data_IF_160838073615
#
_entry.id   IF_160838073615
#
_cell.length_a   1.000
_cell.length_b   1.000
_cell.length_c   1.000
_cell.angle_alpha   90.00
_cell.angle_beta   90.00
_cell.angle_gamma   90.00
#
_symmetry.space_group_name_H-M   'P 1'
#
loop_
_entity.id
_entity.type
_entity.pdbx_description
1 polymer ?
#
# COMPACT_ATOMS: atom_id res chain seq x y z
N UNK A 1 5.91 -11.64 15.37
CA UNK A 1 7.06 -11.14 15.97
C UNK A 1 7.38 -11.94 17.45
N UNK A 2 8.20 -12.44 17.41
CA UNK A 2 8.59 -13.24 18.58
C UNK A 2 9.73 -12.03 19.98
N UNK A 3 9.18 -11.88 21.08
CA UNK A 3 10.26 -10.98 21.82
C UNK A 3 10.44 -11.96 22.96
N UNK A 4 12.01 -12.14 22.75
CA UNK A 4 12.49 -12.63 24.51
C UNK A 4 11.70 -13.85 24.40
N UNK A 5 11.07 -14.87 23.18
CA UNK A 5 10.77 -16.15 23.30
C UNK A 5 11.79 -17.50 23.19
N UNK A 6 11.03 -18.40 23.40
CA UNK A 6 12.06 -19.45 22.48
C UNK A 6 11.28 -19.83 21.30
N UNK A 7 12.01 -20.63 20.79
CA UNK A 7 11.44 -21.52 19.06
C UNK A 7 10.14 -22.28 19.72
N UNK A 8 9.10 -21.96 18.57
CA UNK A 8 7.88 -22.57 18.92
C UNK A 8 8.56 -24.50 18.62
N UNK A 9 7.60 -24.75 19.43
CA UNK A 9 7.66 -26.33 19.49
C UNK A 9 8.90 -26.58 20.62
N UNK A 10 9.69 -25.99 21.56
CA UNK A 10 10.82 -26.27 21.86
C UNK A 10 10.18 -26.90 22.96
N UNK A 11 9.70 -26.47 23.64
CA UNK A 11 8.55 -27.22 25.09
C UNK A 11 7.25 -27.78 24.53
N UNK A 12 6.78 -28.64 24.98
CA UNK A 12 5.05 -29.44 25.33
C UNK A 12 4.89 -29.20 26.84
N UNK A 13 5.85 -29.36 27.63
CA UNK A 13 5.60 -29.22 28.99
C UNK A 13 6.44 -28.04 29.89
N UNK A 14 5.93 -27.80 30.93
CA UNK A 14 6.67 -26.76 31.97
C UNK A 14 7.81 -27.16 32.19
N UNK A 15 8.13 -28.28 32.40
CA UNK A 15 9.71 -28.99 32.71
C UNK A 15 10.40 -28.67 31.75
N UNK A 16 10.26 -28.65 30.51
CA UNK A 16 10.89 -28.80 29.55
C UNK A 16 11.18 -27.13 28.71
N UNK A 17 10.18 -26.81 29.20
CA UNK A 17 10.21 -24.85 29.15
C UNK A 17 11.26 -24.30 29.54
N UNK A 18 11.51 -24.76 31.10
CA UNK A 18 13.28 -24.26 31.59
C UNK A 18 14.47 -24.30 30.36
N UNK A 19 14.83 -25.92 30.40
CA UNK A 19 15.26 -26.49 29.32
C UNK A 19 15.56 -25.45 28.40
N UNK A 20 14.75 -24.91 27.36
CA UNK A 20 14.29 -24.32 26.48
C UNK A 20 14.73 -23.02 26.63
N UNK A 21 14.10 -22.65 27.79
CA UNK A 21 14.64 -20.71 28.37
C UNK A 21 15.90 -20.62 28.57
N UNK A 22 16.55 -21.64 29.10
CA UNK A 22 18.04 -20.89 29.56
C UNK A 22 19.38 -21.55 28.74
N UNK A 23 18.91 -22.67 27.77
CA UNK A 23 20.07 -23.47 27.16
C UNK A 23 19.69 -23.26 25.92
N UNK A 24 21.12 -23.65 25.18
CA UNK A 24 21.02 -24.21 23.91
C UNK A 24 20.47 -25.33 23.99
N UNK A 25 19.47 -25.47 22.86
CA UNK A 25 19.00 -27.09 22.37
C UNK A 25 19.69 -28.26 21.87
N UNK A 26 21.25 -27.43 21.11
CA UNK A 26 21.54 -27.96 20.53
C UNK A 26 20.87 -28.76 19.14
N UNK A 27 19.47 -28.05 18.22
CA UNK A 27 19.04 -28.59 16.74
C UNK A 27 19.62 -27.70 16.08
N UNK A 28 19.44 -29.13 14.83
CA UNK A 28 20.20 -28.11 13.75
C UNK A 28 18.82 -27.09 13.48
N UNK A 29 19.06 -26.84 12.15
CA UNK A 29 18.09 -25.63 11.09
C UNK A 29 16.88 -26.22 11.13
N UNK A 30 17.46 -27.52 10.18
CA UNK A 30 16.25 -28.70 9.74
C UNK A 30 15.22 -29.47 10.83
N UNK A 31 16.11 -29.65 11.97
CA UNK A 31 15.81 -30.10 13.42
C UNK A 31 14.26 -29.05 13.64
N UNK A 32 14.36 -28.39 14.06
CA UNK A 32 13.73 -26.56 14.17
C UNK A 32 12.41 -26.31 13.14
N UNK A 33 12.89 -26.54 11.94
CA UNK A 33 11.89 -25.87 11.11
C UNK A 33 10.89 -27.47 10.89
N UNK A 34 11.54 -28.73 11.19
CA UNK A 34 10.28 -29.80 11.36
C UNK A 34 9.43 -29.99 12.28
N UNK A 35 9.96 -29.46 13.46
CA UNK A 35 9.30 -28.90 14.60
C UNK A 35 7.99 -27.68 14.34
N UNK A 36 8.26 -27.01 13.46
CA UNK A 36 6.96 -26.05 13.19
C UNK A 36 6.47 -26.72 11.79
N UNK A 37 6.94 -27.40 10.94
CA UNK A 37 5.93 -28.49 10.21
C UNK A 37 5.04 -29.20 10.80
N UNK A 38 5.74 -29.99 11.48
CA UNK A 38 5.11 -31.17 12.35
C UNK A 38 4.38 -30.31 13.54
N UNK A 39 3.92 -29.46 13.97
CA UNK A 39 3.09 -28.19 14.61
C UNK A 39 1.75 -28.11 13.91
N UNK A 40 1.77 -28.17 12.44
CA UNK A 40 0.76 -27.88 11.45
C UNK A 40 1.06 -29.14 10.32
N UNK A 41 0.39 -30.38 10.81
CA UNK A 41 0.59 -31.04 9.52
C UNK A 41 -0.22 -30.98 8.39
N UNK A 42 0.10 -30.65 7.43
CA UNK A 42 -0.99 -29.88 6.22
C UNK A 42 -1.16 -28.92 5.67
N UNK A 43 -0.42 -27.91 6.10
CA UNK A 43 0.16 -26.58 5.94
C UNK A 43 0.41 -26.78 4.77
N UNK A 44 -0.26 -25.92 3.85
CA UNK A 44 0.15 -25.48 2.21
C UNK A 44 -0.08 -24.44 1.56
N UNK A 45 -0.45 -22.94 2.43
CA UNK A 45 -0.11 -21.73 2.57
C UNK A 45 1.09 -21.10 2.29
N UNK A 46 1.78 -20.00 2.41
CA UNK A 46 3.01 -19.39 2.79
C UNK A 46 2.98 -19.23 4.20
N UNK A 47 4.03 -19.27 4.69
CA UNK A 47 4.32 -19.04 6.04
C UNK A 47 4.75 -17.66 6.17
N UNK A 48 4.58 -17.16 7.41
CA UNK A 48 4.68 -15.92 7.81
C UNK A 48 5.90 -15.47 7.83
N UNK A 49 6.06 -13.97 7.90
CA UNK A 49 7.31 -13.31 7.42
C UNK A 49 7.45 -13.24 9.61
N UNK A 50 8.88 -13.39 9.81
CA UNK A 50 8.82 -13.23 11.41
C UNK A 50 9.92 -12.49 11.79
N UNK A 51 9.62 -11.21 12.44
CA UNK A 51 10.39 -10.39 13.30
C UNK A 51 11.00 -11.41 14.62
N UNK A 52 12.05 -11.35 15.06
CA UNK A 52 12.59 -12.25 16.27
C UNK A 52 13.07 -10.90 16.90
N UNK A 53 12.94 -10.43 18.12
CA UNK A 53 13.52 -9.53 19.31
C UNK A 53 14.26 -9.92 20.62
N UNK A 54 15.46 -9.75 20.20
CA UNK A 54 16.19 -10.58 21.64
C UNK A 54 17.24 -9.79 21.90
N UNK A 55 17.00 -9.31 23.58
CA UNK A 55 17.83 -8.56 24.29
C UNK A 55 19.33 -9.60 24.43
N UNK A 56 20.59 -8.86 24.87
CA UNK A 56 21.83 -9.73 24.40
C UNK A 56 22.20 -10.05 26.08
N UNK A 57 21.52 -9.29 27.12
CA UNK A 57 21.67 -9.59 29.20
C UNK A 57 20.28 -10.43 29.01
N UNK A 58 19.51 -10.84 28.40
CA UNK A 58 17.96 -11.02 28.67
C UNK A 58 18.64 -13.04 29.59
N UNK A 59 18.48 -12.91 30.94
CA UNK A 59 18.85 -14.32 31.73
C UNK A 59 17.60 -14.93 31.95
N UNK A 60 16.72 -14.72 31.48
CA UNK A 60 15.13 -15.51 31.77
C UNK A 60 14.72 -16.24 30.32
N UNK A 61 15.19 -15.83 28.96
CA UNK A 61 15.20 -16.33 27.79
C UNK A 61 16.78 -16.07 27.27
N UNK A 62 17.59 -17.08 27.19
CA UNK A 62 18.94 -16.66 27.02
C UNK A 62 19.08 -16.36 25.49
N UNK A 63 20.28 -15.65 25.06
CA UNK A 63 20.54 -14.64 23.95
C UNK A 63 20.39 -15.83 23.17
N UNK A 64 20.94 -17.33 22.94
CA UNK A 64 20.54 -18.38 22.45
C UNK A 64 19.48 -18.80 21.59
N UNK A 65 18.37 -18.11 22.15
CA UNK A 65 17.03 -18.78 21.78
C UNK A 65 16.65 -17.45 20.43
N UNK A 66 17.36 -16.11 20.31
CA UNK A 66 17.26 -15.40 19.27
C UNK A 66 17.53 -16.61 17.96
N UNK A 67 19.00 -16.86 18.41
CA UNK A 67 19.68 -17.40 17.43
C UNK A 67 18.80 -18.68 16.74
N UNK A 68 18.47 -19.98 17.22
CA UNK A 68 17.56 -20.74 17.68
C UNK A 68 16.19 -20.61 16.74
N UNK A 69 15.72 -19.40 16.87
CA UNK A 69 14.19 -19.18 16.25
C UNK A 69 14.99 -18.38 15.21
N UNK A 70 15.85 -17.69 14.92
CA UNK A 70 16.29 -17.54 13.32
C UNK A 70 16.56 -18.56 12.46
N UNK A 71 17.31 -20.02 12.69
CA UNK A 71 17.53 -20.86 12.45
C UNK A 71 16.45 -21.75 11.87
N UNK A 72 15.15 -21.96 13.61
CA UNK A 72 14.04 -22.20 13.08
C UNK A 72 13.12 -21.35 11.95
N UNK A 73 13.14 -20.27 11.79
CA UNK A 73 12.28 -19.79 10.71
C UNK A 73 13.00 -19.70 9.45
N UNK A 74 14.37 -19.34 9.44
CA UNK A 74 15.10 -19.81 8.10
C UNK A 74 14.74 -21.23 7.53
N UNK A 75 14.95 -22.29 8.04
CA UNK A 75 14.80 -23.14 7.79
C UNK A 75 13.26 -23.50 7.28
N UNK A 76 11.96 -23.03 7.91
CA UNK A 76 10.80 -23.21 7.64
C UNK A 76 10.34 -22.85 6.23
N UNK A 77 11.46 -21.63 5.95
CA UNK A 77 11.49 -20.23 4.46
C UNK A 77 12.29 -20.94 3.58
N UNK A 78 13.11 -21.91 3.82
CA UNK A 78 13.81 -22.84 2.93
C UNK A 78 15.12 -21.77 3.09
N UNK A 79 15.50 -20.94 3.69
CA UNK A 79 16.75 -19.88 3.52
C UNK A 79 17.81 -20.17 4.28
N UNK A 80 18.63 -19.68 3.82
CA UNK A 80 19.95 -20.27 4.40
C UNK A 80 20.27 -19.31 5.88
N UNK A 81 21.11 -19.31 6.77
CA UNK A 81 21.51 -18.67 8.47
C UNK A 81 22.53 -17.80 7.97
N UNK A 82 23.01 -17.25 6.64
CA UNK A 82 24.01 -16.15 6.31
C UNK A 82 22.85 -14.92 5.79
N UNK A 83 23.01 -13.84 6.65
CA UNK A 83 21.96 -12.27 6.56
C UNK A 83 22.26 -12.00 5.27
N UNK A 84 21.63 -11.76 4.49
CA UNK A 84 20.99 -10.67 3.00
C UNK A 84 21.85 -9.34 3.46
N UNK A 85 21.18 -8.77 4.44
CA UNK A 85 21.36 -7.26 4.91
C UNK A 85 21.88 -7.38 6.54
N UNK A 86 22.79 -6.28 7.04
CA UNK A 86 22.82 -5.99 8.43
C UNK A 86 22.60 -4.56 8.86
N UNK A 87 21.80 -4.32 9.76
CA UNK A 87 21.83 -2.46 9.87
C UNK A 87 22.04 -2.41 11.28
N UNK A 88 22.59 -1.36 11.47
CA UNK A 88 22.49 -0.73 12.87
C UNK A 88 21.34 0.33 13.42
N UNK A 89 20.54 -0.09 14.18
CA UNK A 89 19.06 0.78 14.37
C UNK A 89 19.69 1.32 15.59
N UNK A 90 18.60 2.71 16.29
CA UNK A 90 18.71 3.32 17.36
C UNK A 90 19.09 2.43 18.80
N UNK A 91 18.86 2.49 19.42
CA UNK A 91 19.22 1.82 21.27
C UNK A 91 20.03 0.74 21.15
N UNK A 92 21.45 0.68 20.51
CA UNK A 92 22.57 -0.01 20.61
C UNK A 92 21.28 -1.35 20.13
N UNK A 93 20.83 -1.28 18.61
CA UNK A 93 20.07 -2.64 18.19
C UNK A 93 20.95 -2.72 16.71
N UNK A 94 21.08 -4.07 16.40
CA UNK A 94 21.42 -5.07 14.89
C UNK A 94 20.34 -5.37 14.51
N UNK A 95 20.12 -5.32 13.31
CA UNK A 95 18.93 -5.91 12.58
C UNK A 95 19.87 -6.75 11.77
N UNK A 96 19.88 -8.21 11.23
CA UNK A 96 20.12 -8.75 10.67
C UNK A 96 18.59 -9.45 9.70
N UNK A 97 18.89 -9.03 8.43
CA UNK A 97 17.49 -9.85 7.41
C UNK A 97 18.04 -10.98 6.57
N UNK A 98 17.35 -11.65 6.24
CA UNK A 98 17.27 -12.94 5.59
C UNK A 98 16.01 -12.93 4.73
N UNK A 99 16.65 -13.10 3.24
CA UNK A 99 15.61 -12.65 2.32
C UNK A 99 15.38 -14.00 1.35
N UNK A 100 13.88 -14.05 1.34
CA UNK A 100 13.22 -15.03 0.21
C UNK A 100 14.19 -15.20 -1.28
N UNK A 101 13.79 -16.16 -2.31
CA UNK A 101 14.66 -16.25 -3.22
C UNK A 101 14.05 -15.29 -4.40
N UNK A 102 13.00 -14.53 -3.74
CA UNK A 102 12.24 -13.23 -4.43
C UNK A 102 13.42 -11.88 -4.26
N UNK A 103 14.35 -12.32 -3.09
CA UNK A 103 14.89 -10.84 -2.83
C UNK A 103 14.17 -9.94 -1.39
N UNK A 104 13.18 -10.61 -1.05
CA UNK A 104 11.87 -10.18 0.10
C UNK A 104 12.36 -10.77 1.15
N UNK A 105 12.57 -9.45 2.06
CA UNK A 105 12.70 -9.92 3.69
C UNK A 105 11.92 -11.29 4.41
N UNK A 106 12.06 -12.46 4.36
CA UNK A 106 11.44 -13.22 5.25
C UNK A 106 11.63 -13.83 6.47
N UNK A 107 12.87 -12.89 6.91
CA UNK A 107 13.05 -13.21 8.57
C UNK A 107 14.25 -12.09 8.81
N UNK A 108 13.81 -11.43 10.07
CA UNK A 108 14.65 -10.62 10.43
C UNK A 108 15.05 -10.89 12.36
N UNK A 109 16.06 -10.60 12.91
CA UNK A 109 16.76 -10.74 14.07
C UNK A 109 17.27 -9.69 14.51
N UNK A 110 16.50 -8.98 15.77
CA UNK A 110 16.70 -8.09 16.29
C UNK A 110 17.68 -7.88 17.56
N UNK A 111 18.86 -7.84 17.76
CA UNK A 111 19.81 -8.24 18.61
C UNK A 111 19.81 -6.62 19.12
N UNK A 112 19.26 -6.33 20.46
CA UNK A 112 19.38 -5.19 21.35
C UNK A 112 20.45 -5.51 22.08
N UNK A 113 21.19 -4.35 22.54
CA UNK A 113 22.96 -4.40 23.36
C UNK A 113 22.42 -4.12 24.69
N UNK A 114 22.83 -4.87 25.73
CA UNK A 114 22.98 -5.35 27.04
C UNK A 114 21.04 -5.20 27.25
N UNK A 115 19.94 -5.08 26.77
CA UNK A 115 19.12 -5.35 26.82
C UNK A 115 18.67 -6.91 28.00
N UNK A 116 17.94 -6.63 28.71
CA UNK A 116 17.51 -7.73 29.75
C UNK A 116 15.89 -8.02 29.31
N UNK A 117 15.41 -9.15 30.10
CA UNK A 117 14.42 -10.19 29.13
C UNK A 117 13.14 -8.79 29.51
N UNK A 118 12.25 -8.46 27.98
CA UNK A 118 11.07 -7.72 28.31
C UNK A 118 11.08 -7.26 26.72
N UNK A 119 10.27 -6.81 26.36
CA UNK A 119 9.63 -5.76 25.20
C UNK A 119 10.34 -4.50 25.33
N UNK A 120 10.89 -3.94 24.02
CA UNK A 120 11.84 -3.18 23.69
C UNK A 120 10.42 -2.19 23.10
N UNK A 121 10.42 -1.06 24.38
CA UNK A 121 10.05 0.47 23.90
C UNK A 121 10.60 1.45 23.74
N UNK A 122 9.92 2.71 22.96
CA UNK A 122 10.77 3.85 22.49
C UNK A 122 9.72 4.75 23.38
N UNK A 123 9.58 5.32 24.63
CA UNK A 123 8.25 6.35 24.72
C UNK A 123 8.48 8.01 23.73
N UNK A 124 7.28 8.08 23.54
CA UNK A 124 7.36 9.53 23.00
C UNK A 124 6.82 9.92 22.17
N UNK A 125 6.62 10.53 21.32
CA UNK A 125 5.45 11.17 20.36
C UNK A 125 6.07 11.23 18.75
N UNK A 126 7.39 10.84 18.87
CA UNK A 126 7.54 10.34 17.06
C UNK A 126 7.45 9.20 16.63
N UNK A 127 7.54 9.50 15.10
CA UNK A 127 6.19 8.10 14.46
C UNK A 127 7.30 6.65 14.72
N UNK A 128 8.72 6.91 15.17
CA UNK A 128 9.61 5.47 15.38
C UNK A 128 9.58 5.43 17.56
N UNK A 129 8.38 6.35 18.19
CA UNK A 129 8.13 5.93 19.17
C UNK A 129 6.86 4.95 19.90
N UNK A 130 7.17 4.37 20.77
CA UNK A 130 6.27 3.62 21.22
C UNK A 130 6.16 3.48 22.90
N UNK A 131 4.87 3.08 23.10
CA UNK A 131 4.35 2.55 24.71
C UNK A 131 5.10 3.75 25.94
N UNK A 132 5.36 3.14 27.04
CA UNK A 132 5.50 3.53 28.09
C UNK A 132 6.13 2.27 28.57
N UNK A 133 7.36 2.48 29.89
CA UNK A 133 8.13 1.97 30.37
C UNK A 133 7.36 1.33 31.73
N UNK A 134 8.07 0.04 31.72
CA UNK A 134 7.66 -0.57 33.12
C UNK A 134 8.47 -1.87 33.49
N UNK A 135 8.11 -3.02 34.11
CA UNK A 135 8.87 -3.94 34.53
C UNK A 135 9.35 -4.75 33.60
N UNK A 136 8.72 -4.86 32.15
CA UNK A 136 9.34 -5.86 30.97
C UNK A 136 8.93 -4.76 29.89
N UNK A 137 8.88 -3.42 30.08
CA UNK A 137 8.43 -2.79 28.91
C UNK A 137 9.92 -1.55 28.47
N UNK A 138 10.89 -1.63 28.20
CA UNK A 138 12.47 -1.56 28.57
C UNK A 138 12.71 -0.27 27.60
N UNK A 139 12.96 0.86 28.26
CA UNK A 139 13.38 1.89 26.94
C UNK A 139 14.56 1.70 26.24
N UNK A 140 14.69 1.03 25.03
CA UNK A 140 15.89 0.90 24.11
C UNK A 140 15.81 1.38 22.65
N UNK A 141 14.12 0.98 22.41
CA UNK A 141 13.82 1.28 20.85
C UNK A 141 12.29 0.58 20.90
N UNK A 142 11.40 1.22 19.29
CA UNK A 142 10.30 0.94 19.89
C UNK A 142 9.97 -0.35 18.73
N UNK A 143 10.71 -1.83 19.30
CA UNK A 143 9.92 -2.86 19.15
C UNK A 143 8.72 -3.00 17.48
N UNK A 144 7.78 -2.60 17.94
CA UNK A 144 6.42 -2.35 17.58
C UNK A 144 6.49 -1.78 16.27
N UNK A 145 6.93 -0.85 16.01
CA UNK A 145 7.38 0.44 14.99
C UNK A 145 8.33 -0.57 13.64
N UNK A 146 9.21 -0.82 14.22
CA UNK A 146 10.49 -1.70 13.29
C UNK A 146 9.63 -2.81 12.95
N UNK A 147 8.90 -3.71 13.96
CA UNK A 147 8.33 -5.10 13.05
C UNK A 147 7.10 -4.43 11.86
N UNK A 148 6.45 -3.47 12.25
CA UNK A 148 5.19 -2.86 11.38
C UNK A 148 6.06 -2.76 10.00
N UNK A 149 6.90 -1.92 10.28
CA UNK A 149 8.10 -1.26 9.03
C UNK A 149 8.43 -2.41 8.43
N UNK A 150 9.28 -3.90 9.21
CA UNK A 150 9.40 -4.76 8.76
C UNK A 150 8.73 -5.83 7.90
N UNK A 151 7.04 -5.56 8.39
CA UNK A 151 5.89 -6.15 7.69
C UNK A 151 5.41 -5.67 6.64
N UNK A 152 6.05 -4.81 6.25
CA UNK A 152 5.48 -3.82 5.12
C UNK A 152 4.34 -2.59 5.47
N UNK A 153 4.09 -2.82 6.58
CA UNK A 153 2.87 -1.63 7.16
C UNK A 153 2.75 -0.68 7.22
N UNK A 154 4.12 -0.18 7.14
CA UNK A 154 4.24 1.74 7.30
C UNK A 154 3.73 2.03 5.97
N UNK A 155 3.67 1.64 4.84
CA UNK A 155 2.84 2.18 3.70
C UNK A 155 4.09 2.61 2.55
N UNK A 156 4.91 2.46 2.84
CA UNK A 156 6.48 2.43 2.18
C UNK A 156 6.88 1.66 1.40
N UNK A 157 7.29 0.44 1.50
CA UNK A 157 7.86 -0.69 1.15
C UNK A 157 6.45 -1.37 0.51
N UNK A 158 5.11 -0.98 0.50
CA UNK A 158 3.88 -2.10 0.25
C UNK A 158 4.30 -3.55 0.06
N UNK A 159 4.61 -4.33 1.33
CA UNK A 159 5.36 -5.05 1.80
C UNK A 159 5.37 -6.29 0.78
N UNK A 160 6.98 -6.99 1.28
CA UNK A 160 7.51 -8.48 -0.14
C UNK A 160 6.32 -9.04 0.05
N UNK A 161 6.46 -9.73 -1.10
CA UNK A 161 4.69 -10.23 -1.75
C UNK A 161 4.03 -9.39 -2.47
N UNK A 162 4.24 -8.91 -2.45
CA UNK A 162 3.60 -7.10 -3.52
C UNK A 162 4.45 -7.37 -4.86
N UNK A 163 3.68 -7.60 -5.84
CA UNK A 163 4.37 -7.84 -6.94
C UNK A 163 4.80 -6.19 -7.51
N UNK A 164 5.68 -6.37 -8.40
CA UNK A 164 6.79 -5.03 -8.39
C UNK A 164 5.85 -3.83 -9.46
N UNK A 165 6.03 -2.59 -9.68
CA UNK A 165 5.51 -1.46 -9.92
C UNK A 165 5.40 -2.12 -11.58
N UNK A 166 4.47 -2.05 -12.32
CA UNK A 166 4.05 -2.27 -13.92
C UNK A 166 4.87 -0.72 -14.39
N UNK A 167 6.13 -1.51 -15.27
CA UNK A 167 6.89 -0.58 -15.66
C UNK A 167 6.27 0.23 -17.44
N UNK A 168 6.97 1.23 -17.44
CA UNK A 168 6.80 1.68 -18.89
C UNK A 168 4.77 2.10 -19.24
N UNK A 169 4.59 2.49 -17.92
CA UNK A 169 3.19 2.88 -18.26
C UNK A 169 2.95 4.33 -19.18
N UNK A 170 2.34 4.45 -20.09
CA UNK A 170 2.44 5.09 -21.25
C UNK A 170 1.01 5.50 -22.07
N UNK A 171 0.35 6.58 -22.26
CA UNK A 171 -0.50 7.46 -22.53
C UNK A 171 -0.58 6.94 -24.37
N UNK A 172 -1.25 5.88 -24.67
CA UNK A 172 -1.48 5.56 -26.24
C UNK A 172 -2.15 6.15 -26.74
N UNK A 173 -3.26 6.80 -26.95
CA UNK A 173 -3.93 7.85 -27.12
C UNK A 173 -5.03 8.39 -26.16
N UNK A 174 -5.55 9.46 -26.55
CA UNK A 174 -6.50 10.76 -26.24
C UNK A 174 -7.84 10.96 -27.12
N UNK A 175 -8.78 10.99 -26.36
CA UNK A 175 -9.94 11.63 -27.20
C UNK A 175 -10.34 13.04 -26.37
N UNK A 176 -11.84 13.41 -26.72
CA UNK A 176 -12.42 14.18 -25.51
C UNK A 176 -12.57 13.66 -24.55
N UNK A 177 -13.23 12.59 -24.43
CA UNK A 177 -14.03 11.67 -23.44
C UNK A 177 -13.20 10.29 -23.16
N UNK A 178 -12.10 10.31 -23.32
CA UNK A 178 -11.40 9.01 -23.08
C UNK A 178 -9.60 8.87 -23.61
N UNK A 179 -8.93 8.54 -22.41
CA UNK A 179 -7.65 7.89 -22.02
C UNK A 179 -7.35 6.38 -22.04
N UNK A 180 -6.38 6.03 -23.15
CA UNK A 180 -5.59 4.68 -23.68
C UNK A 180 -4.73 4.76 -22.89
N UNK A 181 -4.17 3.42 -22.39
CA UNK A 181 -3.01 3.37 -21.41
C UNK A 181 -2.19 1.83 -22.04
N UNK A 182 -1.17 1.68 -21.88
CA UNK A 182 0.13 0.36 -22.08
C UNK A 182 0.69 0.51 -20.99
N UNK A 183 1.03 -0.58 -20.36
CA UNK A 183 2.28 -0.89 -19.72
C UNK A 183 3.20 -2.64 -19.90
N UNK A 184 3.94 -2.43 -19.20
CA UNK A 184 4.59 -3.92 -19.38
C UNK A 184 4.08 -5.05 -18.46
N UNK A 185 3.65 -6.28 -18.97
CA UNK A 185 3.71 -7.31 -17.94
C UNK A 185 4.17 -7.74 -16.80
N UNK A 186 3.79 -8.27 -15.81
CA UNK A 186 4.43 -8.51 -14.43
C UNK A 186 4.38 -9.15 -14.17
N UNK A 187 5.03 -10.11 -14.31
CA UNK A 187 5.44 -11.41 -13.48
C UNK A 187 4.41 -11.76 -12.20
N UNK A 188 3.66 -12.83 -12.07
CA UNK A 188 2.74 -13.19 -11.36
C UNK A 188 1.65 -12.71 -11.00
N UNK A 189 1.18 -11.44 -11.76
CA UNK A 189 -0.19 -10.84 -11.85
C UNK A 189 -1.09 -11.15 -12.61
N UNK A 190 -2.49 -11.95 -11.32
CA UNK A 190 -3.84 -12.10 -12.42
C UNK A 190 -4.23 -10.76 -12.86
N UNK A 191 -4.41 -9.66 -12.23
CA UNK A 191 -5.06 -8.73 -12.82
C UNK A 191 -4.32 -7.12 -12.67
N UNK A 192 -4.49 -6.17 -12.95
CA UNK A 192 -3.89 -4.92 -13.09
C UNK A 192 -5.34 -3.36 -12.20
N UNK A 193 -4.95 -3.24 -11.52
CA UNK A 193 -5.68 -1.92 -10.83
C UNK A 193 -5.60 -0.64 -11.37
N UNK A 194 -6.33 0.17 -11.78
CA UNK A 194 -5.93 1.43 -13.14
C UNK A 194 -6.49 2.79 -11.86
N UNK A 195 -5.71 3.91 -11.48
CA UNK A 195 -6.08 4.09 -10.62
C UNK A 195 -5.81 5.82 -11.71
N UNK A 196 -7.02 6.74 -11.53
CA UNK A 196 -6.90 8.06 -11.96
C UNK A 196 -7.19 8.74 -10.59
N UNK A 197 -6.08 10.03 -10.53
CA UNK A 197 -6.26 11.12 -9.80
C UNK A 197 -6.10 10.37 -8.43
N UNK A 198 -5.70 8.98 -8.24
CA UNK A 198 -5.67 8.53 -6.86
C UNK A 198 -7.04 7.80 -6.57
N UNK A 199 -8.03 7.73 -7.25
CA UNK A 199 -9.19 6.78 -7.22
C UNK A 199 -9.37 5.92 -7.85
N UNK A 200 -9.16 4.76 -7.82
CA UNK A 200 -9.41 3.52 -9.06
C UNK A 200 -10.60 3.80 -9.81
N UNK A 201 -10.10 3.78 -11.16
CA UNK A 201 -10.96 4.14 -12.56
C UNK A 201 -11.04 2.72 -12.70
N UNK A 202 -10.69 1.48 -12.92
CA UNK A 202 -11.28 0.34 -12.75
C UNK A 202 -9.81 -0.65 -13.06
N UNK A 203 -10.27 -2.17 -13.66
CA UNK A 203 -9.00 -3.01 -13.87
C UNK A 203 -8.79 -3.66 -14.81
N UNK A 204 -8.01 -4.33 -15.23
CA UNK A 204 -7.82 -4.90 -16.72
C UNK A 204 -6.79 -6.19 -16.61
N UNK A 205 -7.40 -7.22 -16.77
CA UNK A 205 -6.38 -8.55 -17.33
C UNK A 205 -5.21 -8.89 -17.94
N UNK A 206 -5.05 -7.74 -18.70
CA UNK A 206 -4.27 -7.31 -19.76
C UNK A 206 -3.49 -6.28 -19.63
N UNK A 207 -2.28 -6.05 -20.44
CA UNK A 207 -1.69 -4.83 -20.00
C UNK A 207 -2.39 -3.62 -20.61
N UNK A 208 -3.40 -3.46 -20.92
CA UNK A 208 -4.14 -1.92 -21.53
C UNK A 208 -5.39 -1.77 -20.63
N UNK A 209 -5.41 -0.51 -20.81
CA UNK A 209 -6.77 -0.13 -20.10
C UNK A 209 -7.03 1.10 -20.88
N UNK A 210 -8.75 1.08 -21.24
CA UNK A 210 -9.13 2.46 -21.37
C UNK A 210 -10.14 3.33 -20.62
N UNK A 211 -10.03 4.51 -20.39
CA UNK A 211 -10.82 4.75 -19.52
C UNK A 211 -11.52 6.14 -20.05
N UNK A 212 -12.67 5.99 -19.41
CA UNK A 212 -14.53 6.65 -20.46
C UNK A 212 -14.62 7.76 -19.84
N UNK A 213 -15.61 8.33 -20.17
CA UNK A 213 -16.23 9.66 -19.60
C UNK A 213 -15.67 10.79 -18.82
N UNK A 214 -14.18 11.01 -19.34
CA UNK A 214 -13.52 12.43 -19.38
C UNK A 214 -14.08 13.28 -19.83
N UNK A 215 -13.39 14.23 -18.77
CA UNK A 215 -14.27 15.80 -19.33
C UNK A 215 -12.99 16.36 -20.49
N UNK A 216 -13.43 17.24 -21.69
CA UNK A 216 -12.44 17.54 -23.13
C UNK A 216 -11.78 18.93 -22.03
N UNK A 217 -10.35 18.66 -22.81
CA UNK A 217 -9.50 19.58 -22.79
C UNK A 217 -8.76 19.34 -21.26
N UNK A 218 -8.93 18.43 -20.33
CA UNK A 218 -7.88 17.92 -19.16
C UNK A 218 -7.29 17.14 -18.69
N UNK A 219 -6.48 17.13 -18.05
CA UNK A 219 -5.64 16.15 -17.64
C UNK A 219 -5.67 15.95 -16.27
N UNK A 220 -5.36 14.75 -16.60
CA UNK A 220 -5.59 13.20 -15.59
C UNK A 220 -4.45 12.70 -15.22
N UNK A 221 -4.01 12.30 -13.99
CA UNK A 221 -2.97 11.70 -13.59
C UNK A 221 -3.19 10.31 -13.84
N UNK A 222 -2.56 9.25 -14.20
CA UNK A 222 -2.32 7.89 -14.14
C UNK A 222 -1.53 6.89 -13.27
N UNK A 223 -2.04 5.97 -12.41
CA UNK A 223 -1.03 4.97 -12.26
C UNK A 223 -1.51 4.01 -12.14
N UNK A 224 -0.81 3.08 -12.38
CA UNK A 224 -1.21 1.50 -12.32
C UNK A 224 -0.53 0.63 -11.30
N UNK A 225 -1.12 -0.25 -10.72
CA UNK A 225 -0.77 -1.56 -9.70
C UNK A 225 -1.37 -2.65 -10.44
N UNK A 226 -0.51 -3.82 -9.98
CA UNK A 226 -0.31 -5.37 -10.29
C UNK A 226 -0.93 -6.23 -8.94
N UNK A 227 -1.83 -6.88 -9.16
CA UNK A 227 -2.50 -7.75 -8.43
C UNK A 227 -2.13 -9.14 -8.23
N UNK A 228 -2.16 -9.89 -7.24
CA UNK A 228 -1.79 -11.39 -7.28
C UNK A 228 -3.06 -12.01 -7.95
N UNK A 229 -3.18 -13.32 -7.80
CA UNK A 229 -4.21 -14.55 -7.58
C UNK A 229 -5.03 -14.06 -6.84
N UNK A 230 -4.84 -13.77 -5.25
CA UNK A 230 -5.48 -13.63 -4.07
C UNK A 230 -5.84 -12.08 -3.71
N UNK A 231 -5.55 -11.26 -5.14
CA UNK A 231 -6.27 -9.69 -5.06
C UNK A 231 -5.31 -9.06 -4.24
N UNK A 232 -4.57 -9.35 -4.17
CA UNK A 232 -2.97 -8.22 -3.26
C UNK A 232 -2.52 -7.45 -4.14
N UNK A 233 -2.61 -6.56 -3.78
CA UNK A 233 -2.25 -5.37 -4.78
C UNK A 233 -0.70 -4.96 -4.58
N UNK A 234 -0.08 -4.98 -5.60
CA UNK A 234 1.45 -4.87 -6.00
C UNK A 234 2.08 -3.09 -5.35
N UNK A 235 3.27 -2.81 -5.93
CA UNK A 235 3.33 -1.16 -5.66
C UNK A 235 3.13 -0.74 -7.15
N UNK A 236 2.77 0.62 -6.66
CA UNK A 236 2.26 1.80 -7.46
C UNK A 236 3.49 2.02 -8.74
N UNK A 237 2.70 2.20 -10.13
CA UNK A 237 3.32 2.69 -11.42
C UNK A 237 4.33 4.19 -10.65
N UNK A 238 5.21 4.53 -11.99
CA UNK A 238 5.27 6.06 -12.22
C UNK A 238 4.07 6.52 -12.63
N UNK A 239 3.52 7.63 -12.28
CA UNK A 239 2.54 8.13 -12.68
C UNK A 239 2.98 9.04 -14.49
N UNK A 240 1.74 8.73 -15.22
CA UNK A 240 2.30 9.37 -16.30
C UNK A 240 0.28 10.71 -16.61
N UNK A 241 0.52 11.25 -17.43
CA UNK A 241 -0.21 12.59 -17.31
C UNK A 241 -1.20 12.26 -18.42
N UNK A 242 -2.41 12.12 -18.61
CA UNK A 242 -3.05 12.24 -19.99
C UNK A 242 -3.75 13.43 -20.51
N UNK A 243 -3.89 14.01 -21.04
CA UNK A 243 -4.57 15.21 -21.68
C UNK A 243 -5.41 15.09 -22.38
N UNK A 244 -7.02 14.94 -22.49
CA UNK A 244 -7.98 14.65 -23.31
C UNK A 244 -8.11 15.89 -24.63
N UNK A 245 -8.32 15.22 -25.86
CA UNK A 245 -8.52 16.00 -26.71
C UNK A 245 -10.04 17.33 -26.33
N UNK A 246 -9.70 18.10 -27.56
CA UNK A 246 -10.92 19.34 -27.16
C UNK A 246 -10.10 20.54 -26.24
N UNK A 247 -11.81 20.98 -25.88
CA UNK A 247 -11.37 22.28 -25.12
C UNK A 247 -11.96 21.94 -23.97
N UNK A 248 -11.41 22.39 -22.48
CA UNK A 248 -11.88 22.21 -21.61
C UNK A 248 -13.37 23.13 -21.78
N UNK A 249 -14.47 22.85 -21.26
CA UNK A 249 -15.54 23.20 -20.80
C UNK A 249 -15.92 24.22 -20.60
N UNK A 250 -16.26 25.52 -21.39
CA UNK A 250 -16.43 27.00 -20.68
C UNK A 250 -17.82 26.86 -20.21
N UNK A 251 -17.62 27.30 -18.83
CA UNK A 251 -19.11 27.99 -17.99
C UNK A 251 -19.21 29.36 -17.99
N UNK A 252 -20.39 30.04 -17.96
CA UNK A 252 -21.13 31.23 -17.89
C UNK A 252 -22.43 30.88 -16.93
N UNK A 253 -22.45 31.82 -15.46
CA UNK A 253 -22.72 32.06 -14.77
C UNK A 253 -23.89 33.32 -14.50
N UNK A 254 -25.11 33.33 -15.33
CA UNK A 254 -25.74 34.77 -15.44
C UNK A 254 -26.95 34.38 -15.30
N UNK A 255 -27.62 35.55 -14.90
CA UNK A 255 -29.13 35.92 -14.89
C UNK A 255 -29.65 35.55 -16.12
N UNK A 256 -31.22 35.26 -16.16
CA UNK A 256 -31.65 34.99 -18.00
C UNK A 256 -31.49 35.99 -18.90
N UNK A 257 -31.60 37.16 -18.39
CA UNK A 257 -31.37 38.52 -19.53
C UNK A 257 -30.02 38.59 -19.70
N UNK A 258 -29.00 38.47 -19.18
CA UNK A 258 -27.65 38.11 -19.51
C UNK A 258 -27.09 37.00 -20.16
N UNK A 259 -27.30 35.84 -20.03
CA UNK A 259 -27.33 34.92 -20.53
C UNK A 259 -28.01 34.99 -22.25
N UNK A 260 -29.20 35.24 -22.70
CA UNK A 260 -29.69 35.91 -23.48
C UNK A 260 -28.77 37.11 -24.78
N UNK A 261 -28.75 38.14 -23.85
CA UNK A 261 -27.75 38.96 -24.48
C UNK A 261 -26.14 38.78 -24.56
N UNK A 262 -25.29 38.00 -23.90
CA UNK A 262 -24.74 37.35 -24.29
C UNK A 262 -24.27 35.98 -25.35
N UNK A 263 -25.50 35.95 -25.98
CA UNK A 263 -25.94 34.58 -27.14
C UNK A 263 -25.63 33.71 -26.78
N UNK A 264 -26.02 33.09 -25.69
CA UNK A 264 -25.44 31.94 -25.07
C UNK A 264 -27.39 31.11 -24.93
N UNK A 265 -28.09 32.22 -24.68
CA UNK A 265 -29.42 31.56 -24.67
C UNK A 265 -30.44 32.53 -26.06
N UNK A 266 -31.36 32.08 -26.03
CA UNK A 266 -32.60 32.72 -27.09
C UNK A 266 -33.85 32.95 -26.09
N UNK A 267 -34.67 33.66 -26.25
CA UNK A 267 -35.83 33.86 -26.00
C UNK A 267 -37.36 33.60 -26.83
N UNK A 268 -38.11 33.11 -26.47
CA UNK A 268 -39.65 32.93 -27.11
C UNK A 268 -40.91 32.80 -26.34
N UNK A 269 -41.81 33.59 -26.24
CA UNK A 269 -43.04 33.50 -26.00
C UNK A 269 -42.87 33.72 -24.09
N UNK A 270 -41.87 34.70 -23.86
CA UNK A 270 -41.53 35.13 -22.05
C UNK A 270 -40.52 34.13 -21.57
N UNK A 271 -40.47 33.24 -22.28
CA UNK A 271 -39.11 32.05 -21.78
C UNK A 271 -37.70 31.87 -22.56
N UNK A 272 -37.22 31.70 -21.93
CA UNK A 272 -35.56 31.53 -21.94
C UNK A 272 -35.03 30.22 -22.15
N UNK A 273 -34.67 29.78 -23.20
CA UNK A 273 -33.92 28.26 -23.52
C UNK A 273 -32.76 28.40 -24.03
N UNK A 274 -31.61 27.51 -23.79
CA UNK A 274 -30.62 27.71 -24.18
C UNK A 274 -29.72 27.44 -25.34
N UNK A 275 -28.86 28.15 -25.85
CA UNK A 275 -28.50 27.81 -27.59
C UNK A 275 -28.05 26.39 -27.91
N UNK A 276 -28.61 25.57 -28.50
CA UNK A 276 -28.13 24.42 -29.33
C UNK A 276 -28.82 23.21 -28.31
N UNK A 277 -28.60 23.19 -26.76
CA UNK A 277 -29.73 22.14 -26.47
C UNK A 277 -31.01 22.57 -26.29
N UNK A 278 -31.56 23.38 -26.44
CA UNK A 278 -33.36 24.04 -26.52
C UNK A 278 -33.86 23.74 -24.70
N UNK A 279 -32.53 23.64 -23.87
CA UNK A 279 -33.64 23.23 -22.63
C UNK A 279 -33.92 24.69 -21.59
N UNK A 280 -35.15 24.90 -21.10
CA UNK A 280 -35.97 25.66 -20.38
C UNK A 280 -35.26 26.14 -19.47
N UNK A 281 -34.77 27.83 -19.74
CA UNK A 281 -34.40 28.31 -18.41
C UNK A 281 -35.14 29.08 -17.44
N UNK A 282 -36.72 28.64 -17.94
CA UNK A 282 -37.90 29.86 -17.02
C UNK A 282 -38.05 30.94 -18.20
N UNK A 283 -38.53 32.04 -16.96
CA UNK A 283 -38.76 33.12 -17.65
C UNK A 283 -37.86 34.20 -18.07
N UNK A 284 -37.91 34.84 -18.54
CA UNK A 284 -36.80 36.20 -19.72
C UNK A 284 -36.92 37.33 -18.05
N UNK A 285 -36.27 36.89 -17.02
CA UNK A 285 -35.93 38.06 -16.32
C UNK A 285 -34.72 38.35 -15.79
N UNK A 286 -33.91 39.01 -14.44
CA UNK A 286 -33.17 39.61 -14.12
C UNK A 286 -33.00 38.61 -12.54
N UNK A 287 -33.82 38.06 -12.59
CA UNK A 287 -33.64 37.22 -11.10
C UNK A 287 -33.32 36.39 -10.68
N UNK A 288 -33.43 34.94 -11.95
CA UNK A 288 -33.49 33.39 -12.02
C UNK A 288 -31.97 34.07 -12.91
N UNK A 289 -31.25 33.13 -12.23
CA UNK A 289 -29.85 32.73 -12.89
C UNK A 289 -29.17 31.50 -12.68
N UNK A 290 -28.90 31.17 -13.92
CA UNK A 290 -28.44 29.63 -14.41
C UNK A 290 -26.89 29.57 -14.99
N UNK A 291 -26.37 28.48 -14.78
CA UNK A 291 -25.26 28.40 -15.02
C UNK A 291 -25.08 27.21 -16.40
N UNK A 292 -24.61 27.54 -17.58
CA UNK A 292 -24.60 27.31 -18.79
C UNK A 292 -23.08 26.78 -19.38
N UNK A 293 -23.08 25.59 -19.92
CA UNK A 293 -21.81 24.76 -19.65
C UNK A 293 -21.30 24.81 -21.67
N UNK A 294 -20.84 25.51 -22.31
CA UNK A 294 -20.88 25.14 -23.46
C UNK A 294 -19.73 24.12 -24.08
N UNK A 295 -20.19 22.97 -24.60
CA UNK A 295 -19.90 21.48 -24.77
C UNK A 295 -19.11 21.22 -26.24
N UNK A 296 -19.65 22.08 -26.88
CA UNK A 296 -19.08 22.43 -27.95
C UNK A 296 -18.90 23.91 -29.00
N UNK A 297 -18.49 24.97 -29.79
CA UNK A 297 -18.92 25.98 -30.27
C UNK A 297 -20.64 25.89 -30.61
N UNK A 298 -20.82 27.46 -29.11
CA UNK A 298 -22.38 27.82 -29.96
C UNK A 298 -23.29 26.56 -28.97
N UNK A 299 -22.85 25.62 -28.82
CA UNK A 299 -23.95 24.38 -27.61
C UNK A 299 -23.44 24.99 -26.34
N UNK A 300 -25.17 24.88 -25.60
CA UNK A 300 -24.86 25.26 -24.43
C UNK A 300 -25.99 24.67 -23.81
N UNK A 301 -25.34 23.97 -22.45
CA UNK A 301 -26.60 22.94 -21.87
C UNK A 301 -26.79 23.39 -20.24
N UNK A 302 -27.81 23.73 -19.68
CA UNK A 302 -27.89 23.23 -18.14
C UNK A 302 -26.70 22.89 -17.09
N UNK A 303 -26.14 23.64 -16.47
CA UNK A 303 -25.23 22.86 -15.75
C UNK A 303 -25.37 23.98 -14.07
N UNK A 304 -26.65 23.51 -13.76
CA UNK A 304 -26.56 24.66 -12.61
C UNK A 304 -26.00 24.10 -11.11
N UNK A 305 -26.08 22.33 -10.96
CA UNK A 305 -25.20 21.74 -10.47
C UNK A 305 -24.05 22.03 -10.14
N UNK A 306 -23.37 22.30 -11.63
CA UNK A 306 -21.56 22.70 -11.08
C UNK A 306 -21.51 22.26 -13.10
N UNK A 307 -20.23 23.39 -13.07
CA UNK A 307 -19.37 22.60 -14.14
C UNK A 307 -18.57 21.87 -13.53
#
# INVERSE_FOLDING_TARGET
AVNSGPPAQCATSITAASGCQYNDQHLTPEQWGDKVRGGHPGHTGPWPRVAIWQGTSDTTVAPVNGTELRDQWTDVWGIGQTPSETRNLSGGTTETLYDDSAGSPAVALFSVAGMAHGLAVSPGSGADQCGSTGTYYLNTICSAYHTAVFWGLDGADGGSGSLPAPAGVTVTGTTDTTASLSWSAVSGAATYDVYRDGAKAGSATGTTFSDSGLSAGSTYRYTVRALDSAGAAGAASASVDATTTGAAPRCYTANNYDQVAAGRAHQSGGQVYANGSDQSMGLYNVAITHTLKETSPDYFVLADPGC
#
